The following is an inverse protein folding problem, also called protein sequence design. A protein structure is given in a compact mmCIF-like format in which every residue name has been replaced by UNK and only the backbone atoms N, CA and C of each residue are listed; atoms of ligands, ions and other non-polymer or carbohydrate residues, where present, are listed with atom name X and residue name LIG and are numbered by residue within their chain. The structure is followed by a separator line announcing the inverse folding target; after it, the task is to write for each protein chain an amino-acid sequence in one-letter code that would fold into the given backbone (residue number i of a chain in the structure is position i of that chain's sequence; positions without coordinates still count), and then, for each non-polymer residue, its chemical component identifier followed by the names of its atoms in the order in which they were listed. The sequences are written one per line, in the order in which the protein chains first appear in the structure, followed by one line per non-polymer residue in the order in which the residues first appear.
data_IF_526854853364
#
_entry.id   IF_526854853364
#
_cell.length_a   1.000
_cell.length_b   1.000
_cell.length_c   1.000
_cell.angle_alpha   90.00
_cell.angle_beta   90.00
_cell.angle_gamma   90.00
#
_symmetry.space_group_name_H-M   'P 1'
#
loop_
_entity.id
_entity.type
_entity.pdbx_description
1 polymer ?
#
# COMPACT_ATOMS: atom_id res chain seq x y z
N UNK A 1 16.62 -8.03 -18.35
CA UNK A 1 16.35 -6.79 -17.56
C UNK A 1 15.03 -6.04 -18.09
N UNK A 2 14.13 -5.54 -17.15
CA UNK A 2 13.14 -4.99 -17.30
C UNK A 2 12.80 -3.98 -18.79
N UNK A 3 11.97 -4.48 -19.09
CA UNK A 3 11.19 -4.12 -20.44
C UNK A 3 10.29 -3.16 -20.71
N UNK A 4 10.24 -2.31 -19.68
CA UNK A 4 9.45 -1.50 -18.95
C UNK A 4 10.40 -0.11 -19.12
N UNK A 5 10.28 0.59 -20.00
CA UNK A 5 11.10 2.05 -19.95
C UNK A 5 10.02 3.09 -19.28
N UNK A 6 10.52 3.71 -18.73
CA UNK A 6 9.59 4.76 -18.06
C UNK A 6 9.64 5.72 -18.59
N UNK A 7 8.44 6.21 -19.54
CA UNK A 7 8.08 7.27 -20.48
C UNK A 7 8.64 8.52 -20.01
N UNK A 8 8.13 8.93 -18.44
CA UNK A 8 8.20 10.54 -18.01
C UNK A 8 9.02 10.35 -16.54
N UNK A 9 10.04 10.39 -16.39
CA UNK A 9 11.03 10.21 -15.31
C UNK A 9 10.69 11.44 -14.46
N UNK A 10 9.60 12.45 -14.57
CA UNK A 10 9.40 13.78 -13.22
C UNK A 10 8.95 12.31 -12.25
N UNK A 11 9.10 13.22 -11.12
CA UNK A 11 8.34 13.19 -9.94
C UNK A 11 6.88 12.43 -9.95
N UNK A 12 6.43 11.63 -9.50
CA UNK A 12 5.01 11.29 -9.63
C UNK A 12 4.09 12.42 -8.39
N UNK A 13 3.12 12.65 -8.47
CA UNK A 13 2.45 13.58 -7.16
C UNK A 13 0.99 13.29 -7.23
N UNK A 14 0.44 13.99 -5.98
CA UNK A 14 -0.59 13.15 -6.19
C UNK A 14 -1.56 13.54 -7.45
N UNK A 15 -1.32 15.05 -8.24
CA UNK A 15 -1.64 15.57 -9.37
C UNK A 15 -1.60 14.93 -10.45
N UNK A 16 -0.60 14.41 -10.67
CA UNK A 16 -0.30 13.28 -11.34
C UNK A 16 -1.00 11.95 -11.38
N UNK A 17 -1.54 11.88 -10.55
CA UNK A 17 -2.26 10.52 -10.48
C UNK A 17 -3.77 10.56 -11.16
N UNK A 18 -4.40 11.81 -10.69
CA UNK A 18 -5.26 12.33 -11.11
C UNK A 18 -5.18 12.84 -12.78
N UNK A 19 -4.17 13.01 -13.04
CA UNK A 19 -4.20 13.32 -14.44
C UNK A 19 -3.59 11.64 -15.69
N UNK A 20 -3.63 11.00 -14.76
CA UNK A 20 -3.41 9.32 -15.08
C UNK A 20 -4.86 8.87 -15.86
N UNK A 21 -5.69 9.29 -14.45
CA UNK A 21 -7.21 8.97 -14.49
C UNK A 21 -8.00 9.32 -15.47
N UNK A 22 -7.89 10.72 -15.67
CA UNK A 22 -8.34 11.63 -16.92
C UNK A 22 -7.80 11.20 -18.29
N UNK A 23 -6.60 10.28 -18.50
CA UNK A 23 -6.25 10.00 -19.85
C UNK A 23 -6.35 8.47 -19.91
N UNK A 24 -6.96 7.99 -18.85
CA UNK A 24 -7.49 6.42 -18.36
C UNK A 24 -6.04 5.79 -18.42
N UNK A 25 -4.57 6.45 -18.33
CA UNK A 25 -4.11 5.33 -18.10
C UNK A 25 -3.98 4.77 -16.58
N UNK A 26 -3.48 3.78 -16.38
CA UNK A 26 -3.58 3.06 -15.21
C UNK A 26 -2.26 3.02 -14.60
N UNK A 27 -2.97 3.27 -12.74
CA UNK A 27 -1.36 3.48 -11.87
C UNK A 27 -1.42 2.22 -11.17
N UNK A 28 -0.28 2.45 -11.62
CA UNK A 28 1.01 1.01 -10.94
C UNK A 28 0.93 1.13 -9.40
N UNK A 29 0.83 0.23 -8.31
CA UNK A 29 1.32 0.53 -6.83
C UNK A 29 1.24 -0.59 -6.58
N UNK A 30 2.27 -0.53 -5.63
CA UNK A 30 3.51 -2.14 -4.47
C UNK A 30 3.23 -1.28 -3.00
N UNK A 31 3.39 -2.28 -2.13
CA UNK A 31 4.28 -1.88 -1.31
C UNK A 31 5.53 -2.19 -1.27
N UNK A 32 6.51 -1.46 -0.01
CA UNK A 32 7.64 -1.50 -0.17
C UNK A 32 8.03 -0.96 1.63
N UNK A 33 8.77 -1.12 2.22
CA UNK A 33 9.33 -1.24 3.75
C UNK A 33 11.03 -1.17 4.21
N UNK A 34 11.44 -1.40 2.98
CA UNK A 34 12.62 -0.90 3.20
C UNK A 34 13.45 -0.37 2.08
N UNK A 35 14.51 -0.23 2.36
CA UNK A 35 15.34 1.36 1.35
C UNK A 35 15.62 0.26 0.14
N UNK A 36 16.57 -1.08 0.23
CA UNK A 36 16.56 -1.65 -0.99
C UNK A 36 15.96 -2.09 -1.87
N UNK A 37 14.69 -2.31 -1.33
CA UNK A 37 13.47 -3.07 -2.24
C UNK A 37 12.74 -1.58 -2.93
N UNK A 38 12.75 -0.78 -2.10
CA UNK A 38 12.28 0.55 -2.24
C UNK A 38 12.59 1.43 -3.75
N UNK A 39 14.07 1.43 -3.81
CA UNK A 39 14.81 1.56 -4.91
C UNK A 39 14.50 0.55 -6.26
N UNK A 40 14.46 -0.71 -5.99
CA UNK A 40 14.11 -1.29 -7.14
C UNK A 40 12.88 -1.30 -7.63
N UNK A 41 11.84 -1.08 -6.84
CA UNK A 41 10.86 -1.14 -7.22
C UNK A 41 10.41 0.37 -8.15
N UNK A 42 11.07 1.24 -7.47
CA UNK A 42 11.18 3.26 -7.77
C UNK A 42 11.91 2.90 -9.19
N UNK A 43 12.84 2.31 -9.28
CA UNK A 43 13.80 1.74 -10.75
C UNK A 43 13.02 1.45 -11.38
N UNK A 44 12.28 0.47 -11.33
CA UNK A 44 11.48 -0.64 -12.09
C UNK A 44 9.99 0.37 -12.87
N UNK A 45 10.08 1.74 -12.19
CA UNK A 45 8.74 2.31 -12.71
C UNK A 45 7.56 2.74 -12.46
N UNK A 46 7.20 2.18 -10.70
CA UNK A 46 6.19 2.59 -10.22
C UNK A 46 6.04 3.99 -9.94
N UNK A 47 4.46 3.43 -9.91
CA UNK A 47 3.91 5.33 -9.83
C UNK A 47 3.90 5.39 -8.17
N UNK A 48 3.29 4.50 -7.82
CA UNK A 48 3.02 4.63 -6.20
C UNK A 48 3.98 3.62 -5.00
N UNK A 49 3.97 3.72 -4.39
CA UNK A 49 4.28 2.81 -2.94
C UNK A 49 4.13 3.38 -2.00
N UNK A 50 3.46 2.22 -1.20
CA UNK A 50 2.63 2.33 -0.01
C UNK A 50 3.49 1.48 1.25
N UNK A 51 3.71 2.39 2.56
CA UNK A 51 4.19 1.87 3.31
C UNK A 51 3.00 1.27 4.15
N UNK A 52 2.64 0.12 3.77
CA UNK A 52 1.39 0.16 4.56
C UNK A 52 1.22 -1.09 5.81
N UNK A 53 0.45 -0.81 6.64
CA UNK A 53 0.31 -1.60 7.76
C UNK A 53 0.57 -3.14 8.07
N UNK A 54 0.14 -3.35 7.11
CA UNK A 54 0.43 -5.12 6.69
C UNK A 54 1.60 -5.52 6.46
N UNK A 55 2.69 -4.47 7.05
CA UNK A 55 4.16 -4.62 7.54
C UNK A 55 4.28 -5.53 8.43
N UNK A 56 3.20 -5.30 9.26
CA UNK A 56 2.91 -6.26 10.04
C UNK A 56 2.98 -7.56 10.28
N UNK A 57 2.21 -8.24 9.18
CA UNK A 57 2.18 -9.35 9.16
C UNK A 57 3.51 -9.95 8.46
N UNK A 58 3.46 -9.31 7.12
CA UNK A 58 4.76 -9.85 6.32
C UNK A 58 6.51 -9.08 6.34
N UNK A 59 6.15 -8.35 7.52
CA UNK A 59 7.78 -8.09 8.27
C UNK A 59 7.88 -8.03 9.42
N UNK A 60 6.98 -8.23 10.60
CA UNK A 60 6.83 -8.18 11.83
C UNK A 60 6.16 -9.86 12.52
N UNK A 61 5.62 -10.91 11.58
CA UNK A 61 4.64 -11.37 11.66
C UNK A 61 3.73 -11.94 12.86
N UNK A 62 3.08 -10.86 12.82
CA UNK A 62 1.60 -10.99 13.77
C UNK A 62 1.02 -11.21 12.58
N UNK A 63 -0.69 -11.77 13.59
CA UNK A 63 -1.49 -12.26 12.89
C UNK A 63 -2.42 -11.20 12.14
N UNK A 64 -2.93 -10.10 12.65
CA UNK A 64 -3.04 -8.90 12.25
C UNK A 64 -2.33 -7.48 12.64
N UNK A 65 -3.09 -6.25 11.84
CA UNK A 65 -2.44 -5.17 11.82
C UNK A 65 -2.19 -4.89 12.99
N UNK A 66 -3.23 -4.47 13.90
CA UNK A 66 -3.53 -4.08 15.01
C UNK A 66 -2.27 -3.77 15.78
N UNK A 67 -1.41 -4.82 15.74
CA UNK A 67 -0.51 -4.42 17.00
C UNK A 67 0.68 -3.24 15.97
N UNK A 68 0.49 -2.76 14.84
CA UNK A 68 1.51 -2.01 14.29
C UNK A 68 1.88 -0.50 14.79
N UNK A 69 2.63 0.02 15.44
CA UNK A 69 2.94 1.18 16.12
C UNK A 69 2.94 2.05 14.83
N UNK A 70 3.15 3.65 15.45
CA UNK A 70 2.96 4.53 14.56
C UNK A 70 5.05 4.61 14.73
N UNK A 71 5.70 4.60 15.45
CA UNK A 71 6.77 4.58 15.71
C UNK A 71 7.97 3.45 14.65
N UNK A 72 7.30 2.43 14.56
CA UNK A 72 7.32 1.25 13.01
C UNK A 72 6.63 1.60 12.20
N UNK A 73 5.67 2.33 11.98
CA UNK A 73 5.90 2.76 10.39
C UNK A 73 6.21 3.79 10.20
N UNK A 74 6.47 4.81 11.03
CA UNK A 74 7.99 6.22 10.55
C UNK A 74 9.10 5.34 10.81
N UNK A 75 9.66 4.14 11.22
CA UNK A 75 10.76 3.46 10.69
C UNK A 75 10.68 2.85 9.22
N UNK A 76 10.25 2.31 8.58
CA UNK A 76 9.32 1.71 7.25
C UNK A 76 9.26 2.84 6.40
N UNK A 77 8.88 4.01 6.58
CA UNK A 77 8.59 5.19 5.61
C UNK A 77 9.45 5.91 5.88
N UNK A 78 10.97 5.79 7.26
CA UNK A 78 12.30 6.47 6.93
C UNK A 78 12.98 5.99 5.83
N UNK A 79 12.88 4.49 6.16
CA UNK A 79 13.82 3.40 4.99
C UNK A 79 13.57 3.76 3.96
N UNK A 80 12.14 3.68 3.04
CA UNK A 80 11.60 3.43 2.05
C UNK A 80 11.40 5.32 1.54
N UNK A 81 11.65 6.03 2.11
CA UNK A 81 11.80 7.31 1.68
C UNK A 81 13.13 7.91 1.02
N UNK A 82 14.07 7.35 1.99
CA UNK A 82 15.57 7.13 1.23
C UNK A 82 15.90 6.68 -0.34
N UNK A 83 14.95 5.17 -0.26
CA UNK A 83 15.22 4.74 -1.38
C UNK A 83 14.56 5.23 -2.72
N UNK A 84 13.14 6.02 -2.45
CA UNK A 84 12.16 6.21 -3.86
C UNK A 84 12.72 7.64 -4.34
N UNK A 85 12.89 8.10 -5.93
CA UNK A 85 13.14 9.30 -6.13
C UNK A 85 12.01 9.81 -6.77
N UNK A 86 11.60 8.77 -7.82
CA UNK A 86 10.27 9.03 -8.87
C UNK A 86 9.01 8.89 -8.25
N UNK A 87 8.71 7.42 -7.44
CA UNK A 87 7.52 7.12 -7.20
C UNK A 87 6.95 8.00 -5.95
N UNK A 88 4.96 8.40 -6.36
CA UNK A 88 4.94 8.69 -4.75
C UNK A 88 4.38 7.60 -3.75
N UNK A 89 5.49 8.21 -2.69
CA UNK A 89 5.02 7.52 -1.31
C UNK A 89 4.21 7.95 -0.22
N UNK A 90 3.51 7.35 -0.16
CA UNK A 90 1.94 6.98 0.64
C UNK A 90 2.33 6.06 2.24
N UNK A 91 2.19 6.78 3.55
CA UNK A 91 2.51 5.78 4.33
C UNK A 91 0.62 5.73 4.79
N UNK A 92 0.64 4.36 5.55
CA UNK A 92 -0.65 4.21 6.60
C UNK A 92 -0.37 4.62 7.55
N UNK A 93 -1.52 5.28 8.26
CA UNK A 93 -1.64 5.81 9.49
C UNK A 93 -2.55 3.91 10.32
N UNK A 94 -1.70 3.73 11.55
CA UNK A 94 -1.45 2.62 12.15
C UNK A 94 -3.02 2.66 13.02
N UNK A 95 -3.72 1.56 13.24
CA UNK A 95 -4.82 1.26 14.15
C UNK A 95 -4.21 2.10 15.63
N UNK A 96 -5.46 3.22 15.98
CA UNK A 96 -5.49 3.37 17.14
C UNK A 96 -4.91 5.03 17.05
N UNK A 97 -4.45 5.69 15.69
CA UNK A 97 -3.43 6.61 15.81
C UNK A 97 -4.64 8.15 15.23
N UNK A 98 -5.41 7.39 14.93
CA UNK A 98 -6.87 8.37 13.99
C UNK A 98 -7.85 8.25 14.06
N UNK A 99 -8.28 7.06 14.18
CA UNK A 99 -9.62 7.00 14.84
C UNK A 99 -10.68 7.31 15.96
N UNK A 100 -11.42 8.48 16.23
CA UNK A 100 -12.56 8.81 17.63
C UNK A 100 -11.89 10.18 17.78
N UNK A 101 -10.60 10.54 17.40
CA UNK A 101 -9.58 12.10 17.81
C UNK A 101 -8.76 12.54 16.78
N UNK A 102 -9.46 13.62 16.27
CA UNK A 102 -8.97 13.59 14.91
C UNK A 102 -7.81 14.77 15.23
N UNK A 103 -7.59 15.55 16.90
CA UNK A 103 -5.98 16.28 17.05
C UNK A 103 -5.04 15.29 17.13
N UNK A 104 -5.44 13.63 17.50
CA UNK A 104 -4.32 12.64 17.13
C UNK A 104 -3.93 12.83 16.31
N UNK A 105 -5.27 12.03 15.43
CA UNK A 105 -4.91 11.77 13.80
C UNK A 105 -3.98 13.11 13.05
N UNK A 106 -3.95 14.20 13.50
CA UNK A 106 -3.48 14.91 12.60
C UNK A 106 -1.78 14.93 13.40
N UNK A 107 -1.58 14.88 14.82
CA UNK A 107 -0.23 14.92 15.47
C UNK A 107 0.18 13.40 14.80
N UNK A 108 0.16 12.53 14.78
CA UNK A 108 0.20 11.13 13.90
C UNK A 108 0.58 11.41 12.48
N UNK A 109 -0.09 11.95 11.91
CA UNK A 109 -0.04 12.32 10.28
C UNK A 109 1.49 13.16 10.57
N UNK A 110 1.17 14.53 11.23
CA UNK A 110 2.34 15.17 11.34
C UNK A 110 3.94 14.65 11.60
N UNK A 111 3.86 13.40 12.25
CA UNK A 111 5.08 12.71 13.03
C UNK A 111 5.39 11.88 11.81
N UNK A 112 4.61 11.30 10.88
CA UNK A 112 4.60 10.70 9.94
C UNK A 112 5.99 11.40 8.38
N UNK A 113 4.78 13.00 8.56
CA UNK A 113 5.66 13.71 7.23
C UNK A 113 6.87 13.94 7.66
N UNK A 114 7.31 14.57 9.14
CA UNK A 114 7.88 15.16 9.51
C UNK A 114 9.16 14.10 9.54
N UNK A 115 8.67 13.36 10.47
CA UNK A 115 9.99 12.45 10.85
C UNK A 115 10.58 11.15 9.63
N UNK A 116 9.60 11.34 8.43
CA UNK A 116 10.19 10.67 7.00
C UNK A 116 10.17 11.20 6.01
N UNK A 117 9.79 10.56 4.19
CA UNK A 117 10.37 11.55 3.47
C UNK A 117 8.50 11.36 2.59
N UNK A 118 7.85 11.33 3.35
CA UNK A 118 6.53 10.44 2.80
C UNK A 118 5.94 11.67 1.80
N UNK A 119 5.34 11.54 1.01
CA UNK A 119 4.05 12.63 0.76
C UNK A 119 2.70 12.59 0.82
N UNK A 120 2.44 11.68 1.27
CA UNK A 120 0.97 11.34 1.74
C UNK A 120 0.53 10.45 2.99
N UNK A 121 -0.63 10.41 3.39
CA UNK A 121 -1.24 9.16 4.45
C UNK A 121 -2.44 8.46 3.66
N UNK A 122 -1.95 7.49 4.25
CA UNK A 122 -3.38 6.47 3.85
C UNK A 122 -4.38 6.18 5.24
N UNK A 123 -5.41 6.39 5.24
CA UNK A 123 -6.66 6.21 6.16
C UNK A 123 -7.72 5.37 6.08
N UNK A 124 -7.99 4.10 6.51
CA UNK A 124 -9.29 3.57 6.22
C UNK A 124 -10.63 3.85 7.04
N UNK A 125 -11.18 3.94 6.86
CA UNK A 125 -12.92 4.36 6.91
C UNK A 125 -13.50 5.32 5.78
N UNK A 126 -14.84 5.49 6.25
CA UNK A 126 -15.48 6.39 6.02
C UNK A 126 -16.23 7.21 6.73
N UNK A 127 -17.27 7.66 6.54
CA UNK A 127 -17.89 8.67 7.71
C UNK A 127 -17.32 8.70 8.64
N UNK A 128 -17.43 7.50 9.54
CA UNK A 128 -16.49 7.83 10.77
C UNK A 128 -15.38 8.38 11.06
N UNK A 129 -14.40 8.49 10.17
CA UNK A 129 -13.24 9.30 10.15
C UNK A 129 -13.05 10.86 9.62
N UNK A 130 -14.05 10.91 9.17
CA UNK A 130 -13.77 12.48 8.09
C UNK A 130 -13.87 13.35 9.09
N UNK A 131 -13.83 13.65 10.15
CA UNK A 131 -13.52 15.25 10.83
C UNK A 131 -11.86 14.46 11.28
N UNK A 132 -11.16 13.64 11.31
CA UNK A 132 -9.63 12.90 10.99
C UNK A 132 -9.16 13.79 9.96
N UNK A 133 -9.64 13.36 8.78
CA UNK A 133 -9.34 13.44 7.56
C UNK A 133 -9.43 14.98 7.46
N UNK A 134 -10.66 15.98 7.07
CA UNK A 134 -9.91 17.10 6.96
C UNK A 134 -9.31 18.17 7.75
N UNK A 135 -8.77 17.57 9.04
CA UNK A 135 -8.07 18.20 9.75
C UNK A 135 -6.66 17.85 9.66
N UNK A 136 -6.36 16.77 8.90
CA UNK A 136 -5.25 16.56 8.47
C UNK A 136 -4.84 17.11 7.18
N UNK A 137 -5.91 17.33 6.16
CA UNK A 137 -6.13 18.01 4.62
C UNK A 137 -6.37 19.50 5.26
N UNK A 138 -6.35 20.23 6.08
CA UNK A 138 -6.43 21.53 6.23
C UNK A 138 -4.86 21.92 7.01
N UNK A 139 -3.82 20.96 6.90
CA UNK A 139 -2.78 21.31 7.54
C UNK A 139 -1.73 20.84 6.51
N UNK A 140 -2.33 20.86 5.12
CA UNK A 140 -1.76 20.64 3.62
C UNK A 140 -1.28 18.92 3.41
N UNK A 141 -1.69 18.33 4.15
CA UNK A 141 -0.96 16.48 4.31
C UNK A 141 -2.52 15.95 3.17
N UNK A 142 -1.34 15.51 1.89
CA UNK A 142 -2.46 15.08 0.80
C UNK A 142 -3.32 13.36 2.05
N UNK A 143 -4.09 13.15 1.74
CA UNK A 143 -5.11 11.79 2.00
C UNK A 143 -5.83 11.03 1.41
N UNK A 144 -5.03 9.92 1.22
CA UNK A 144 -5.83 8.54 0.28
C UNK A 144 -6.51 7.94 1.65
N UNK A 145 -7.75 7.71 1.23
CA UNK A 145 -9.20 7.32 1.80
C UNK A 145 -8.92 5.80 1.42
N UNK A 146 -9.46 5.00 2.31
CA UNK A 146 -9.44 3.54 2.22
C UNK A 146 -11.00 2.54 2.62
N UNK A 147 -11.49 2.26 1.79
CA UNK A 147 -12.95 1.91 1.50
C UNK A 147 -12.94 0.14 1.50
N UNK A 148 -14.20 -0.97 1.50
CA UNK A 148 -14.15 -1.88 1.85
C UNK A 148 -13.70 -2.96 2.91
N UNK A 149 -13.26 -4.02 2.50
CA UNK A 149 -12.61 -4.52 3.84
C UNK A 149 -10.81 -3.67 4.09
N UNK A 150 -11.54 -3.50 5.80
CA UNK A 150 -10.45 -2.35 6.52
C UNK A 150 -9.74 -3.14 7.17
N UNK A 151 -8.46 -3.65 7.13
CA UNK A 151 -7.90 -4.85 8.12
C UNK A 151 -7.59 -4.28 9.63
N UNK A 152 -7.38 -3.22 10.07
CA UNK A 152 -7.54 -2.50 11.38
C UNK A 152 -9.18 -2.81 11.78
N UNK A 153 -10.20 -2.69 11.20
CA UNK A 153 -11.50 -3.20 11.58
C UNK A 153 -11.82 -4.70 11.42
N UNK A 154 -10.56 -5.43 11.77
CA UNK A 154 -10.86 -7.18 11.60
C UNK A 154 -11.65 -7.47 13.14
N UNK A 155 -11.86 -6.71 14.20
CA UNK A 155 -12.23 -7.71 15.25
C UNK A 155 -13.39 -7.04 15.34
N UNK A 156 -14.36 -6.20 14.70
CA UNK A 156 -15.78 -5.63 14.23
C UNK A 156 -16.29 -6.30 13.63
N UNK A 157 -15.77 -6.97 12.86
CA UNK A 157 -16.07 -7.86 11.30
C UNK A 157 -15.78 -9.63 11.93
N UNK A 158 -14.85 -9.29 12.15
CA UNK A 158 -14.39 -11.14 12.97
C UNK A 158 -13.94 -11.76 11.47
N UNK A 159 -14.09 -11.63 10.38
CA UNK A 159 -13.07 -12.10 9.45
C UNK A 159 -12.76 -10.94 7.82
N UNK A 160 -11.90 -11.49 7.26
CA UNK A 160 -11.63 -10.81 5.95
C UNK A 160 -11.95 -11.21 4.88
N UNK A 161 -13.50 -11.48 4.91
CA UNK A 161 -14.51 -11.66 3.52
C UNK A 161 -14.83 -10.75 3.09
N UNK A 162 -15.21 -11.04 1.89
CA UNK A 162 -15.64 -9.97 0.58
C UNK A 162 -16.42 -9.11 1.27
N UNK A 163 -16.78 -7.83 1.00
CA UNK A 163 -17.48 -6.62 1.86
C UNK A 163 -18.24 -6.12 0.42
N UNK A 164 -19.71 -5.36 0.60
CA UNK A 164 -19.97 -4.99 0.38
C UNK A 164 -21.26 -6.16 -1.07
N UNK A 165 -21.46 -6.86 -0.77
CA UNK A 165 -22.31 -8.15 -1.38
C UNK A 165 -23.62 -7.66 -1.37
N UNK A 166 -24.30 -7.21 -0.04
CA UNK A 166 -25.63 -6.89 -0.33
C UNK A 166 -25.40 -5.19 -0.49
N UNK A 167 -26.71 -5.14 -0.90
CA UNK A 167 -27.11 -3.71 -1.98
C UNK A 167 -27.16 -2.52 -0.59
N UNK A 168 -27.39 -2.92 0.58
CA UNK A 168 -27.10 -1.37 1.81
C UNK A 168 -25.75 -1.71 1.88
N UNK A 169 -24.78 -2.37 2.00
CA UNK A 169 -23.37 -2.51 2.39
C UNK A 169 -22.77 -1.37 1.04
N UNK A 170 -22.95 -1.70 -0.23
CA UNK A 170 -22.61 -1.33 -1.19
C UNK A 170 -23.38 0.06 -1.51
N UNK A 171 -24.53 0.31 -1.23
CA UNK A 171 -24.73 2.00 -1.22
C UNK A 171 -24.03 3.06 -0.05
N UNK A 172 -23.68 2.20 1.30
CA UNK A 172 -23.07 2.85 2.56
C UNK A 172 -21.58 3.20 1.76
N UNK A 173 -21.20 1.95 0.78
CA UNK A 173 -19.69 2.06 0.33
C UNK A 173 -19.70 3.38 -0.32
N UNK A 174 -20.65 3.44 -1.74
CA UNK A 174 -20.97 4.37 -2.25
C UNK A 174 -21.02 5.91 -1.94
N UNK A 175 -21.39 5.85 -0.75
CA UNK A 175 -21.90 7.59 0.03
C UNK A 175 -20.39 7.28 0.64
N UNK A 176 -19.66 6.59 1.23
CA UNK A 176 -18.18 6.71 1.92
C UNK A 176 -17.64 7.42 0.82
N UNK A 177 -17.82 6.47 0.15
CA UNK A 177 -17.03 6.96 -1.64
C UNK A 177 -16.77 8.51 -1.63
N UNK A 178 -18.09 8.51 -2.04
CA UNK A 178 -18.11 10.32 -1.96
C UNK A 178 -18.06 11.11 -0.94
N UNK A 179 -18.29 10.90 -0.23
CA UNK A 179 -17.91 11.64 1.47
C UNK A 179 -15.97 11.67 1.22
N UNK A 180 -15.44 10.72 1.43
CA UNK A 180 -14.26 10.57 1.22
C UNK A 180 -13.34 11.94 -0.14
N UNK A 181 -13.84 11.76 -0.81
CA UNK A 181 -13.77 12.84 -2.32
C UNK A 181 -14.35 14.64 -1.40
N UNK A 182 -15.47 14.43 -1.25
CA UNK A 182 -15.66 15.43 -0.60
C UNK A 182 -14.77 16.46 0.14
N UNK A 183 -14.50 15.13 1.43
CA UNK A 183 -13.75 16.08 2.08
C UNK A 183 -12.33 16.11 1.41
N UNK A 184 -11.88 15.76 0.58
CA UNK A 184 -10.34 16.53 -0.46
C UNK A 184 -9.67 15.01 -0.62
N UNK A 185 -9.81 13.84 0.11
CA UNK A 185 -9.17 12.67 -0.41
C UNK A 185 -8.47 12.78 -1.96
N UNK A 186 -7.43 13.07 -2.21
CA UNK A 186 -6.85 12.45 -3.61
C UNK A 186 -7.09 11.36 -4.67
N UNK A 187 -7.60 9.71 -3.60
CA UNK A 187 -7.48 9.29 -4.22
C UNK A 187 -8.17 8.03 -3.17
N UNK A 188 -8.34 6.93 -3.89
CA UNK A 188 -9.24 5.87 -2.49
C UNK A 188 -8.78 4.56 -3.41
N UNK A 189 -8.26 3.79 -1.67
CA UNK A 189 -7.89 2.42 -1.87
C UNK A 189 -9.80 1.50 -1.91
N UNK A 190 -9.90 0.69 -2.47
CA UNK A 190 -10.68 -0.18 -2.86
C UNK A 190 -10.51 -1.12 -2.39
N UNK A 191 -10.76 -2.07 -1.64
CA UNK A 191 -10.00 -3.46 -1.55
C UNK A 191 -11.57 -4.63 -0.90
N UNK A 192 -11.14 -5.55 -1.81
CA UNK A 192 -11.91 -7.09 -1.91
C UNK A 192 -13.65 -6.56 -1.47
N UNK A 193 -13.99 -5.59 -2.57
CA UNK A 193 -15.14 -5.44 -3.01
C UNK A 193 -15.93 -6.32 -4.56
N UNK A 194 -17.22 -5.93 -4.71
CA UNK A 194 -17.31 -6.74 -6.05
C UNK A 194 -16.65 -6.35 -6.82
N UNK A 195 -16.38 -6.79 -7.99
CA UNK A 195 -15.77 -5.80 -9.09
C UNK A 195 -17.17 -4.96 -9.95
N UNK A 196 -17.86 -5.26 -10.11
CA UNK A 196 -18.90 -4.42 -10.94
C UNK A 196 -19.55 -2.97 -9.71
N UNK A 197 -19.46 -2.95 -8.40
CA UNK A 197 -19.26 -2.29 -7.54
C UNK A 197 -18.31 -1.15 -7.61
N UNK A 198 -17.03 -1.88 -7.81
CA UNK A 198 -15.49 -1.22 -7.28
C UNK A 198 -15.66 -0.32 -8.92
N UNK A 199 -16.38 -0.57 -10.00
CA UNK A 199 -15.97 -0.12 -11.30
C UNK A 199 -17.29 1.27 -10.94
N UNK A 200 -18.36 0.78 -10.53
CA UNK A 200 -19.24 1.69 -10.85
C UNK A 200 -18.56 2.93 -9.52
N UNK A 201 -18.12 2.63 -8.45
CA UNK A 201 -17.45 3.92 -7.42
C UNK A 201 -16.45 4.44 -8.87
N UNK A 202 -15.52 3.74 -9.56
CA UNK A 202 -14.77 4.56 -9.89
C UNK A 202 -15.16 5.23 -11.03
N UNK A 203 -15.99 5.23 -11.38
CA UNK A 203 -16.57 5.47 -12.74
C UNK A 203 -17.49 7.16 -11.79
N UNK A 204 -18.25 7.19 -10.82
CA UNK A 204 -18.84 7.71 -9.84
C UNK A 204 -17.76 9.29 -9.76
N UNK A 205 -16.35 8.94 -9.32
CA UNK A 205 -15.39 10.02 -8.31
C UNK A 205 -14.48 10.34 -9.27
N UNK A 206 -13.82 11.96 -9.42
CA UNK A 206 -13.23 12.26 -10.11
C UNK A 206 -12.19 11.87 -9.44
N UNK A 207 -11.72 11.55 -8.35
CA UNK A 207 -10.51 11.26 -7.89
C UNK A 207 -9.73 9.64 -7.84
N UNK A 208 -9.05 9.05 -8.37
CA UNK A 208 -8.18 7.99 -8.64
C UNK A 208 -8.39 6.89 -7.34
N UNK A 209 -9.31 5.73 -7.94
CA UNK A 209 -9.25 4.65 -7.22
C UNK A 209 -7.98 3.74 -7.66
N UNK A 210 -7.87 2.69 -6.15
CA UNK A 210 -6.47 2.05 -6.18
C UNK A 210 -7.38 0.47 -5.94
N UNK A 211 -7.21 -0.17 -6.98
CA UNK A 211 -8.17 -1.66 -6.21
C UNK A 211 -6.77 -2.56 -5.65
N UNK A 212 -7.61 -3.10 -4.93
CA UNK A 212 -6.98 -4.75 -4.39
C UNK A 212 -7.73 -5.58 -3.99
N UNK A 213 -8.10 -6.84 -4.83
CA UNK A 213 -8.92 -7.72 -5.14
C UNK A 213 -10.34 -6.68 -5.31
N UNK A 214 -10.46 -5.95 -5.96
CA UNK A 214 -11.54 -4.83 -6.64
C UNK A 214 -11.71 -5.21 -8.22
N UNK A 215 -11.11 -6.27 -8.84
CA UNK A 215 -11.17 -5.84 -10.45
C UNK A 215 -10.46 -5.29 -10.71
N UNK A 216 -10.43 -4.84 -12.12
CA UNK A 216 -9.81 -3.95 -13.07
C UNK A 216 -10.39 -2.84 -13.20
N UNK A 217 -11.62 -2.60 -12.74
CA UNK A 217 -12.34 -1.70 -13.05
C UNK A 217 -11.80 -0.20 -12.56
N UNK A 218 -11.02 -0.48 -11.39
CA UNK A 218 -10.77 0.77 -10.75
C UNK A 218 -9.46 1.50 -11.71
N UNK A 219 -9.51 2.91 -11.02
CA UNK A 219 -8.17 3.74 -12.28
C UNK A 219 -6.63 3.14 -11.70
N UNK A 220 -6.28 2.41 -10.98
CA UNK A 220 -5.14 1.35 -10.59
C UNK A 220 -5.29 0.07 -9.96
N UNK A 221 -4.45 -0.48 -9.44
CA UNK A 221 -3.78 -1.51 -8.41
C UNK A 221 -2.73 -1.60 -7.52
N UNK A 222 -2.93 -2.52 -6.45
CA UNK A 222 -2.07 -2.25 -5.50
C UNK A 222 -1.93 -3.79 -4.90
N UNK A 223 -0.80 -4.23 -4.74
CA UNK A 223 -0.61 -5.87 -4.10
C UNK A 223 0.91 -5.03 -3.16
N UNK A 224 0.73 -6.09 -2.37
CA UNK A 224 1.61 -6.34 -1.32
C UNK A 224 2.98 -6.84 -1.61
N UNK A 225 3.73 -6.70 -1.79
CA UNK A 225 5.46 -6.97 -2.61
C UNK A 225 5.25 -8.54 -2.29
N UNK A 226 5.44 -8.54 -1.15
CA UNK A 226 5.71 -10.21 -0.77
C UNK A 226 5.42 -10.99 -1.28
N UNK A 227 3.75 -11.21 -1.13
CA UNK A 227 2.64 -11.77 -1.57
C UNK A 227 3.09 -11.82 -3.21
N UNK A 228 3.19 -10.71 -4.37
CA UNK A 228 3.17 -10.85 -5.19
C UNK A 228 4.79 -11.27 -6.06
N UNK A 229 5.53 -11.32 -5.15
CA UNK A 229 7.06 -11.70 -5.60
C UNK A 229 7.24 -13.01 -5.19
N UNK A 230 6.00 -13.54 -4.55
CA UNK A 230 6.07 -15.20 -4.36
C UNK A 230 6.88 -15.50 -2.49
N UNK A 231 7.08 -14.57 -2.23
CA UNK A 231 8.09 -14.60 -0.79
C UNK A 231 7.01 -15.25 0.30
N UNK A 232 6.09 -14.89 0.51
CA UNK A 232 4.56 -15.66 1.14
C UNK A 232 3.79 -16.66 0.53
N UNK A 233 4.69 -18.07 0.75
CA UNK A 233 3.85 -18.98 -0.16
C UNK A 233 2.53 -19.76 0.74
N UNK A 234 2.49 -19.42 1.90
CA UNK A 234 1.12 -19.53 2.90
C UNK A 234 -0.04 -18.93 2.69
N UNK A 235 -0.05 -17.62 2.10
CA UNK A 235 -1.34 -16.67 1.59
C UNK A 235 -1.52 -16.69 -0.06
N UNK A 236 -2.46 -17.13 -0.32
CA UNK A 236 -2.81 -17.17 -1.75
C UNK A 236 -3.84 -17.02 -2.03
N UNK A 237 -4.67 -15.56 -1.44
CA UNK A 237 -6.39 -15.21 -1.93
C UNK A 237 -6.59 -15.37 -3.65
N UNK A 238 -7.67 -15.25 -4.05
CA UNK A 238 -8.01 -15.15 -5.50
C UNK A 238 -7.70 -14.38 -6.12
N UNK A 239 -7.45 -13.18 -5.74
CA UNK A 239 -6.73 -11.89 -6.46
C UNK A 239 -5.42 -11.23 -6.47
N UNK A 240 -4.59 -12.40 -6.06
CA UNK A 240 -3.56 -12.64 -6.14
C UNK A 240 -2.82 -12.81 -7.58
N UNK A 241 -2.11 -12.30 -8.10
CA UNK A 241 -1.39 -13.07 -8.99
C UNK A 241 0.64 -12.95 -8.84
N UNK A 242 0.98 -13.91 -8.97
CA UNK A 242 2.50 -14.37 -8.33
C UNK A 242 3.27 -13.63 -9.80
N UNK A 243 3.97 -12.97 -9.84
CA UNK A 243 5.09 -12.25 -10.78
C UNK A 243 6.17 -12.85 -10.66
N UNK A 244 6.71 -13.87 -9.35
CA UNK A 244 8.00 -14.35 -8.97
C UNK A 244 7.57 -15.60 -8.57
N UNK A 245 8.92 -16.50 -7.76
CA UNK A 245 8.65 -17.16 -6.66
C UNK A 245 9.87 -17.07 -6.43
N UNK A 246 10.10 -15.72 -5.53
CA UNK A 246 11.54 -15.34 -4.59
C UNK A 246 11.87 -16.31 -3.47
N UNK A 247 10.20 -16.81 -3.00
CA UNK A 247 10.30 -18.07 -1.82
C UNK A 247 11.76 -19.16 -2.15
N UNK A 248 11.14 -19.70 -3.42
CA UNK A 248 11.86 -20.95 -3.90
C UNK A 248 13.46 -20.56 -4.24
N UNK A 249 13.78 -19.32 -5.28
CA UNK A 249 14.81 -18.57 -5.39
C UNK A 249 15.85 -18.02 -3.89
N UNK A 250 15.30 -17.61 -2.87
CA UNK A 250 16.14 -17.79 -1.73
C UNK A 250 16.20 -18.99 -1.04
N UNK A 251 15.49 -19.97 -1.27
CA UNK A 251 15.65 -21.45 -0.10
C UNK A 251 16.63 -22.12 -1.26
N UNK A 252 16.84 -22.10 -2.93
CA UNK A 252 18.26 -22.85 -3.18
C UNK A 252 19.34 -22.08 -3.17
N UNK A 253 19.21 -20.75 -3.11
CA UNK A 253 20.70 -19.95 -2.83
C UNK A 253 20.99 -19.88 -1.53
N UNK A 254 20.33 -20.03 -0.16
CA UNK A 254 20.90 -20.04 0.82
C UNK A 254 21.01 -21.70 0.94
N UNK A 255 20.87 -22.85 0.25
CA UNK A 255 20.96 -23.86 0.11
C UNK A 255 22.63 -24.54 -0.15
N UNK A 256 23.03 -23.72 -1.64
CA UNK A 256 23.83 -23.48 -2.21
C UNK A 256 25.01 -22.83 -1.75
N UNK A 257 24.76 -21.69 -0.69
CA UNK A 257 25.79 -21.35 0.25
C UNK A 257 25.99 -21.78 1.53
N UNK A 258 25.09 -22.68 2.06
CA UNK A 258 25.15 -23.59 3.25
C UNK A 258 26.21 -24.96 2.47
N UNK A 259 25.87 -25.37 1.02
CA UNK A 259 27.02 -26.53 0.60
C UNK A 259 28.14 -26.12 0.34
N UNK A 260 28.53 -25.14 -0.13
CA UNK A 260 29.63 -24.44 -0.63
C UNK A 260 30.51 -23.89 1.11
N UNK A 261 30.14 -23.56 2.39
CA UNK A 261 30.40 -23.83 3.28
C UNK A 261 30.62 -24.75 4.43
N UNK A 262 30.06 -25.31 4.06
CA UNK A 262 30.34 -27.03 4.44
C UNK A 262 31.50 -28.03 3.79
N UNK A 263 31.64 -27.59 2.34
CA UNK A 263 32.62 -28.50 1.36
C UNK A 263 34.05 -27.38 1.38
N UNK A 264 34.02 -26.36 2.26
CA UNK A 264 35.67 -25.24 2.42
C UNK A 264 35.33 -25.03 0.79
N UNK A 265 34.17 -25.00 -0.20
CA UNK A 265 34.37 -24.26 -1.53
C UNK A 265 34.04 -22.55 -1.74
N UNK A 266 33.79 -22.23 -0.61
CA UNK A 266 33.40 -20.79 -0.23
C UNK A 266 34.10 -20.78 1.45
N UNK A 267 34.79 -19.77 1.64
CA UNK A 267 35.59 -18.79 0.31
C UNK A 267 36.60 -20.09 -0.30
N UNK A 268 37.38 -19.63 -1.76
CA UNK A 268 38.13 -20.25 -2.15
C UNK A 268 39.35 -19.34 -2.81
N UNK A 269 40.57 -19.72 -2.98
CA UNK A 269 41.80 -18.85 -3.27
C UNK A 269 41.55 -17.77 -3.88
N UNK A 270 40.53 -17.32 -4.58
CA UNK A 270 40.34 -15.92 -4.86
C UNK A 270 39.08 -14.97 -4.35
N UNK A 271 39.13 -15.66 -3.46
CA UNK A 271 38.17 -14.92 -2.28
C UNK A 271 38.30 -14.77 -0.57
N UNK A 272 39.60 -14.94 -0.67
CA UNK A 272 40.47 -14.74 0.11
C UNK A 272 41.55 -13.33 0.15
N UNK A 273 42.10 -12.67 1.04
CA UNK A 273 43.45 -11.87 1.14
C UNK A 273 44.59 -12.10 1.62
#
# INVERSE_FOLDING_TARGET
MSTYTVEDPRKVTTRRLIEMKAKGEKIAMLTAYDYSMARLIDEAGMDAILIGDSAANVMAGYATTLPMTLDQMIYHAQCVGRGVKRALVVCDLPFGTYQGNSKEALASAIRIMKESSTEAVKMEGGAEIIESIERIISAGIPVMGHLGLTPQSINKFGTYNVRAREEAEAAKLMEDAKLLEKAGCFSVVLEKIPADLARKVSESLSIPTIGIGAGNGCDGQVLVMQDMLGINKGFSPRFLRRYADLGTIIEDAVGNYIKDVKSSDFPNEKEQY
#
